data_IF_011027575867
#
_entry.id   IF_011027575867
#
_cell.length_a   1.000
_cell.length_b   1.000
_cell.length_c   1.000
_cell.angle_alpha   90.00
_cell.angle_beta   90.00
_cell.angle_gamma   90.00
#
_symmetry.space_group_name_H-M   'P 1'
#
loop_
_entity.id
_entity.type
_entity.pdbx_description
1 polymer ?
#
# COMPACT_ATOMS: atom_id res chain seq x y z
N UNK A 1 -24.59 12.21 0.56
CA UNK A 1 -23.29 11.59 0.43
C UNK A 1 -22.35 11.93 1.44
N UNK A 2 -21.77 11.04 2.34
CA UNK A 2 -20.42 11.37 3.17
C UNK A 2 -19.97 9.77 3.49
N UNK A 3 -19.02 9.60 2.67
CA UNK A 3 -18.38 8.08 3.11
C UNK A 3 -16.86 8.77 2.71
N UNK A 4 -16.38 9.65 2.20
CA UNK A 4 -15.12 9.79 1.70
C UNK A 4 -14.13 10.14 3.07
N UNK A 5 -14.79 10.99 3.83
CA UNK A 5 -13.59 11.84 4.68
C UNK A 5 -13.43 11.12 5.82
N UNK A 6 -14.42 10.11 6.66
CA UNK A 6 -13.84 8.88 7.55
C UNK A 6 -12.64 7.82 7.05
N UNK A 7 -12.42 7.77 5.65
CA UNK A 7 -11.66 6.78 5.22
C UNK A 7 -10.10 7.22 5.36
N UNK A 8 -9.83 8.43 4.90
CA UNK A 8 -9.18 9.77 4.61
C UNK A 8 -8.28 9.71 5.91
N UNK A 9 -9.30 10.41 6.90
CA UNK A 9 -8.90 10.16 8.57
C UNK A 9 -8.29 9.10 9.07
N UNK A 10 -8.72 8.05 8.42
CA UNK A 10 -8.06 6.52 9.24
C UNK A 10 -6.77 6.09 8.15
N UNK A 11 -6.73 6.85 7.48
CA UNK A 11 -5.83 6.02 6.73
C UNK A 11 -4.24 7.39 7.24
N UNK A 12 -4.58 8.68 7.15
CA UNK A 12 -3.63 9.39 8.03
C UNK A 12 -3.27 9.23 9.32
N UNK A 13 -4.26 8.45 9.96
CA UNK A 13 -3.75 8.13 11.42
C UNK A 13 -3.10 6.86 11.75
N UNK A 14 -3.14 5.97 10.60
CA UNK A 14 -2.45 4.50 10.18
C UNK A 14 -0.58 5.25 9.43
N UNK A 15 -1.04 5.81 9.10
CA UNK A 15 0.30 6.52 8.51
C UNK A 15 1.36 7.02 9.85
N UNK A 16 0.62 7.89 10.18
CA UNK A 16 1.12 8.74 11.87
C UNK A 16 1.81 7.48 12.70
N UNK A 17 0.71 6.24 12.67
CA UNK A 17 0.86 5.28 13.45
C UNK A 17 2.69 4.32 13.03
N UNK A 18 2.01 4.10 11.98
CA UNK A 18 3.84 3.37 11.19
C UNK A 18 4.63 4.14 11.27
N UNK A 19 4.60 5.23 11.42
CA UNK A 19 5.78 6.72 11.27
C UNK A 19 6.32 6.08 12.14
N UNK A 20 5.32 6.59 13.44
CA UNK A 20 6.07 6.22 15.21
C UNK A 20 6.02 4.94 15.41
N UNK A 21 6.25 3.71 14.87
CA UNK A 21 6.76 2.02 15.15
C UNK A 21 7.80 2.05 13.94
N UNK A 22 8.80 2.71 12.80
CA UNK A 22 9.70 2.53 12.38
C UNK A 22 10.69 2.59 12.85
N UNK A 23 11.35 3.41 14.04
CA UNK A 23 12.40 3.28 14.74
C UNK A 23 12.19 2.50 15.85
N UNK A 24 11.65 1.84 16.21
CA UNK A 24 11.31 0.89 16.96
C UNK A 24 11.22 -0.58 16.38
N UNK A 25 9.94 -0.61 16.24
CA UNK A 25 10.01 -2.04 15.31
C UNK A 25 9.48 -1.92 14.18
N UNK A 26 10.46 -1.59 12.74
CA UNK A 26 10.33 -1.74 11.74
C UNK A 26 9.58 -2.47 10.80
N UNK A 27 9.80 -4.06 11.07
CA UNK A 27 8.84 -5.32 10.84
C UNK A 27 7.90 -4.74 11.20
N UNK A 28 7.37 -4.11 12.36
CA UNK A 28 5.50 -3.93 12.61
C UNK A 28 4.94 -3.41 11.25
N UNK A 29 5.41 -2.65 10.78
CA UNK A 29 5.32 -1.45 9.82
C UNK A 29 4.87 -2.24 8.44
N UNK A 30 5.33 -3.40 8.14
CA UNK A 30 4.58 -3.83 6.79
C UNK A 30 3.47 -4.82 6.65
N UNK A 31 3.21 -5.11 7.64
CA UNK A 31 2.03 -5.97 7.87
C UNK A 31 0.78 -5.14 7.70
N UNK A 32 0.65 -4.13 8.61
CA UNK A 32 -0.38 -3.21 8.29
C UNK A 32 -0.52 -2.67 7.10
N UNK A 33 0.81 -2.30 6.51
CA UNK A 33 0.53 -1.51 5.43
C UNK A 33 0.30 -2.41 4.37
N UNK A 34 0.46 -3.86 4.16
CA UNK A 34 0.27 -4.98 3.44
C UNK A 34 -1.53 -4.95 2.94
N UNK A 35 -2.12 -5.24 4.58
CA UNK A 35 -3.39 -5.05 4.84
C UNK A 35 -4.34 -4.38 4.27
N UNK A 36 -4.07 -3.07 4.49
CA UNK A 36 -4.38 -0.97 4.06
C UNK A 36 -4.33 -1.66 2.91
N UNK A 37 -3.57 -2.16 1.64
CA UNK A 37 -3.35 -2.41 0.03
C UNK A 37 -4.17 -3.11 -0.12
N UNK A 38 -4.29 -4.34 0.05
CA UNK A 38 -5.54 -5.58 0.07
C UNK A 38 -6.50 -4.25 -0.23
N UNK A 39 -7.36 -4.40 1.55
CA UNK A 39 -8.39 -3.94 1.54
C UNK A 39 -8.74 -2.32 0.64
N UNK A 40 -7.93 -1.87 0.07
CA UNK A 40 -8.06 -0.78 -0.99
C UNK A 40 -8.61 -1.35 -2.16
N UNK A 41 -7.60 -2.68 -2.77
CA UNK A 41 -7.83 -3.37 -3.97
C UNK A 41 -8.88 -4.48 -4.15
N UNK A 42 -9.59 -4.84 -3.47
CA UNK A 42 -11.26 -5.34 -2.70
C UNK A 42 -12.11 -4.42 -2.88
N UNK A 43 -11.79 -3.56 -2.07
CA UNK A 43 -13.10 -2.37 -2.37
C UNK A 43 -13.68 -1.87 -3.80
N UNK A 44 -14.66 -1.62 -3.75
CA UNK A 44 -15.41 -1.71 -5.16
C UNK A 44 -16.34 -0.59 -5.06
N UNK A 45 -16.08 0.36 -5.49
CA UNK A 45 -17.18 2.00 -5.84
C UNK A 45 -15.72 3.22 -5.27
N UNK A 46 -14.90 2.94 -5.11
CA UNK A 46 -14.02 4.01 -5.23
C UNK A 46 -13.11 4.08 -6.85
N UNK A 47 -13.32 5.16 -7.25
CA UNK A 47 -12.49 5.51 -8.16
C UNK A 47 -11.20 5.53 -8.03
N UNK A 48 -10.58 6.37 -6.77
CA UNK A 48 -9.26 6.55 -6.53
C UNK A 48 -8.37 5.23 -5.83
N UNK A 49 -9.03 3.91 -6.02
CA UNK A 49 -8.74 2.90 -5.21
C UNK A 49 -7.34 2.38 -5.55
N UNK A 50 -7.55 2.48 -6.65
CA UNK A 50 -6.03 2.05 -7.63
C UNK A 50 -4.35 3.34 -7.24
N UNK A 51 -5.06 4.34 -6.74
CA UNK A 51 -4.46 5.57 -7.30
C UNK A 51 -3.38 5.72 -5.64
N UNK A 52 -4.62 5.31 -4.90
CA UNK A 52 -4.05 5.10 -3.10
C UNK A 52 -3.41 4.32 -2.77
N UNK A 53 -3.92 2.98 -3.43
CA UNK A 53 -3.21 1.93 -3.46
C UNK A 53 -1.86 2.17 -4.01
N UNK A 54 -1.12 2.94 -4.95
CA UNK A 54 0.32 3.34 -5.41
C UNK A 54 1.19 3.88 -4.33
N UNK A 55 -0.03 5.42 -3.79
CA UNK A 55 0.58 5.65 -2.81
C UNK A 55 0.67 4.64 -1.41
N UNK A 56 0.12 3.57 -1.08
CA UNK A 56 0.38 2.70 0.00
C UNK A 56 1.48 1.99 -0.01
N UNK A 57 1.70 1.53 -1.28
CA UNK A 57 2.79 0.58 -2.10
C UNK A 57 4.30 2.18 -1.93
N UNK A 58 4.20 2.71 -2.16
CA UNK A 58 5.37 3.41 -1.90
C UNK A 58 5.41 3.77 -0.84
N UNK A 59 4.72 3.81 0.05
CA UNK A 59 5.09 4.40 1.83
C UNK A 59 5.64 2.63 2.38
N UNK A 60 5.16 1.58 1.70
CA UNK A 60 5.30 0.23 1.91
C UNK A 60 6.99 0.12 1.73
N UNK A 61 7.49 0.46 0.20
CA UNK A 61 8.45 0.28 -0.43
C UNK A 61 10.12 0.89 0.97
N UNK A 62 9.50 2.44 1.00
CA UNK A 62 10.14 3.16 2.02
C UNK A 62 10.61 2.25 3.38
N UNK A 63 9.64 1.58 3.51
CA UNK A 63 9.97 0.91 5.29
C UNK A 63 10.14 -0.33 5.00
N UNK A 64 10.46 -0.88 3.69
CA UNK A 64 11.45 -2.41 3.57
C UNK A 64 12.78 -1.36 3.32
N UNK A 65 12.45 -0.25 2.42
CA UNK A 65 13.93 0.23 2.62
C UNK A 65 14.42 0.60 3.75
N UNK A 66 14.00 1.07 4.50
CA UNK A 66 14.32 1.32 6.24
C UNK A 66 15.27 0.24 6.99
N UNK A 67 14.63 -1.20 6.48
CA UNK A 67 15.62 -1.96 7.23
C UNK A 67 16.47 -2.74 6.06
N UNK A 68 16.94 -1.79 5.53
CA UNK A 68 17.57 -2.85 4.39
C UNK A 68 17.03 -4.05 3.29
N UNK A 69 15.62 -4.19 3.93
CA UNK A 69 14.90 -5.57 2.99
C UNK A 69 14.11 -4.94 1.44
N UNK A 70 14.84 -4.08 0.79
CA UNK A 70 14.32 -3.67 -0.57
C UNK A 70 14.24 -5.17 -1.56
N UNK A 71 14.81 -6.21 -1.36
CA UNK A 71 14.23 -7.28 -2.05
C UNK A 71 13.44 -8.04 -1.87
N UNK A 72 12.75 -7.94 -0.48
CA UNK A 72 11.36 -8.57 0.04
C UNK A 72 10.44 -7.73 -0.73
N UNK A 73 10.62 -6.49 -1.02
CA UNK A 73 9.77 -5.53 -1.15
C UNK A 73 9.15 -6.35 -2.97
N UNK A 74 10.28 -6.06 -3.54
CA UNK A 74 10.17 -6.81 -5.10
C UNK A 74 9.50 -7.99 -4.75
N UNK A 75 10.03 -8.92 -4.11
CA UNK A 75 8.91 -9.98 -4.24
C UNK A 75 7.65 -9.91 -3.99
N UNK A 76 7.31 -9.10 -2.86
CA UNK A 76 6.17 -8.74 -2.50
C UNK A 76 5.12 -7.98 -3.61
N UNK A 77 6.00 -7.32 -3.81
CA UNK A 77 5.17 -6.86 -5.45
C UNK A 77 4.72 -7.75 -6.64
N UNK A 78 6.15 -8.31 -6.78
CA UNK A 78 5.85 -9.79 -8.05
C UNK A 78 4.26 -10.72 -7.40
N UNK A 79 4.63 -10.93 -6.33
CA UNK A 79 3.63 -11.60 -5.93
C UNK A 79 2.02 -11.01 -6.09
N UNK A 80 2.07 -9.60 -5.22
CA UNK A 80 1.08 -8.45 -5.77
C UNK A 80 0.28 -8.43 -7.29
N UNK A 81 1.28 -8.61 -8.17
CA UNK A 81 0.92 -8.36 -9.45
C UNK A 81 0.38 -9.91 -10.12
N UNK A 82 1.03 -10.62 -9.96
CA UNK A 82 0.44 -12.12 -9.90
C UNK A 82 -1.39 -12.42 -9.64
N UNK A 83 -1.21 -11.93 -7.98
CA UNK A 83 -2.50 -11.86 -7.39
C UNK A 83 -3.71 -11.38 -8.55
N UNK A 84 -3.03 -10.13 -8.87
CA UNK A 84 -3.89 -8.80 -9.18
C UNK A 84 -4.08 -8.90 -11.25
N UNK A 85 -3.12 -9.93 -11.99
CA UNK A 85 -3.21 -9.67 -12.84
C UNK A 85 -4.31 -9.49 -13.68
N UNK A 86 -5.58 -9.79 -13.68
CA UNK A 86 -6.79 -9.94 -14.61
C UNK A 86 -7.15 -8.32 -13.94
N UNK A 87 -6.79 -7.96 -12.94
CA UNK A 87 -7.23 -6.35 -12.51
C UNK A 87 -6.26 -4.92 -13.85
N UNK A 88 -6.61 -5.04 -15.08
CA UNK A 88 -5.48 -4.39 -16.21
C UNK A 88 -5.40 -3.04 -15.64
N UNK A 89 -6.59 -2.25 -15.40
CA UNK A 89 -6.22 -1.09 -15.15
C UNK A 89 -5.50 -0.96 -13.58
N UNK A 90 -5.46 -1.30 -12.61
CA UNK A 90 -4.20 -1.34 -11.69
C UNK A 90 -2.71 -1.89 -12.08
N UNK A 91 -2.69 -3.12 -13.61
CA UNK A 91 -1.54 -3.36 -13.56
C UNK A 91 -0.54 -1.69 -14.41
N UNK A 92 -1.99 -1.21 -15.12
CA UNK A 92 -1.35 -0.36 -15.98
C UNK A 92 -0.76 0.59 -15.05
N UNK A 93 -1.31 0.85 -13.72
CA UNK A 93 -0.96 2.17 -12.90
C UNK A 93 0.46 1.71 -12.12
N UNK A 94 0.44 0.43 -11.51
CA UNK A 94 1.57 -0.04 -11.07
C UNK A 94 3.07 0.34 -12.42
N UNK A 95 2.73 0.00 -13.56
CA UNK A 95 3.79 0.12 -14.14
C UNK A 95 4.12 1.46 -14.56
N UNK A 96 2.78 2.07 -15.04
CA UNK A 96 3.10 4.33 -15.08
C UNK A 96 3.81 4.74 -13.55
N UNK A 97 4.02 4.01 -12.20
CA UNK A 97 4.20 4.52 -11.08
C UNK A 97 5.54 4.25 -10.85
N UNK A 98 6.23 3.30 -12.01
CA UNK A 98 7.27 2.73 -12.19
C UNK A 98 7.69 1.69 -10.27
N UNK A 99 6.78 0.99 -10.53
CA UNK A 99 6.38 -0.56 -9.60
C UNK A 99 6.02 -1.64 -10.37
#
# INVERSE_FOLDING_TARGET
MAVDHTDDLSESRWHQLIDLRQPTHPQDAIGPWQRLIQQRLDASGDKYRYSKAITMLRKLRDAYRSIDHAADFDTYLGQLRERHKRKTSFIAKLYRAGM
#
